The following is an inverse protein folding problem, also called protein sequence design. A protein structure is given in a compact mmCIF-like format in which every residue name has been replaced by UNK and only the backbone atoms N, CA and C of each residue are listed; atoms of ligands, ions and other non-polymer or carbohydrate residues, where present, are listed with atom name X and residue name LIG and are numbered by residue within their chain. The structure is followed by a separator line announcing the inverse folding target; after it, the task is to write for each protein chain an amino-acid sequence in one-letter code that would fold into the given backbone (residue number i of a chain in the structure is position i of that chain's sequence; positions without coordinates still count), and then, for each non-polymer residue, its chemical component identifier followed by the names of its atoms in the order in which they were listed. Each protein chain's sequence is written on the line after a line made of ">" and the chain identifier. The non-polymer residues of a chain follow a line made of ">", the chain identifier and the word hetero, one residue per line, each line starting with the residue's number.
data_IF_825571245247
#
_entry.id   IF_825571245247
#
_cell.length_a   1.000
_cell.length_b   1.000
_cell.length_c   1.000
_cell.angle_alpha   90.00
_cell.angle_beta   90.00
_cell.angle_gamma   90.00
#
_symmetry.space_group_name_H-M   'P 1'
#
loop_
_entity.id
_entity.type
_entity.pdbx_description
1 polymer ?
#
# COMPACT_ATOMS: atom_id res chain seq x y z
N UNK A 1 19.50 50.89 60.59
CA UNK A 1 20.48 52.15 60.20
C UNK A 1 21.17 51.39 58.80
N UNK A 2 20.79 51.73 57.92
CA UNK A 2 21.52 51.98 56.26
C UNK A 2 21.64 50.42 55.62
N UNK A 3 21.25 50.55 54.68
CA UNK A 3 20.47 49.95 53.53
C UNK A 3 21.67 50.35 52.43
N UNK A 4 22.40 48.98 51.81
CA UNK A 4 22.99 49.14 51.13
C UNK A 4 22.20 47.89 49.38
N UNK A 5 21.23 48.72 48.66
CA UNK A 5 21.00 48.07 47.18
C UNK A 5 22.37 47.63 46.83
N UNK A 6 22.08 46.24 46.32
CA UNK A 6 23.25 46.19 45.61
C UNK A 6 22.60 45.22 43.97
N UNK A 7 22.24 46.02 43.20
CA UNK A 7 21.58 45.69 41.74
C UNK A 7 22.72 45.14 41.29
N UNK A 8 22.13 43.62 40.92
CA UNK A 8 22.66 42.76 39.96
C UNK A 8 22.17 43.20 38.97
N UNK A 9 22.92 43.61 37.58
CA UNK A 9 22.94 43.49 35.86
C UNK A 9 22.86 42.40 35.55
N UNK A 10 21.70 41.73 35.18
CA UNK A 10 22.05 40.25 34.19
C UNK A 10 21.82 40.63 33.36
N UNK A 11 23.11 40.65 32.30
CA UNK A 11 23.26 40.67 31.10
C UNK A 11 23.10 39.76 30.09
N UNK A 12 21.63 39.89 29.38
CA UNK A 12 20.95 38.35 28.77
C UNK A 12 22.07 38.72 27.34
N UNK A 13 22.77 37.80 27.12
CA UNK A 13 23.46 36.96 25.76
C UNK A 13 21.98 36.56 24.85
N UNK A 14 21.91 37.50 24.01
CA UNK A 14 21.30 36.75 22.91
C UNK A 14 21.74 36.08 21.91
N UNK A 15 22.15 35.04 21.83
CA UNK A 15 22.57 34.24 21.14
C UNK A 15 21.78 33.82 20.16
N UNK A 16 21.71 34.61 18.94
CA UNK A 16 21.24 34.23 17.30
C UNK A 16 21.84 33.17 17.03
N UNK A 17 21.15 31.66 16.93
CA UNK A 17 21.59 30.76 15.89
C UNK A 17 20.66 31.09 14.97
N UNK A 18 21.23 31.48 14.15
CA UNK A 18 20.25 31.28 12.77
C UNK A 18 20.60 29.66 12.08
N UNK A 19 19.94 28.88 12.39
CA UNK A 19 19.87 27.68 12.07
C UNK A 19 18.90 27.11 10.47
N UNK A 20 19.75 27.14 9.37
CA UNK A 20 18.97 26.96 8.13
C UNK A 20 18.37 25.52 8.57
N UNK A 21 16.87 25.33 7.91
CA UNK A 21 16.10 23.97 8.04
C UNK A 21 16.37 23.66 6.83
N UNK A 22 17.13 23.11 6.58
CA UNK A 22 16.99 21.78 5.49
C UNK A 22 15.69 20.96 5.90
N UNK A 23 15.02 21.29 5.56
CA UNK A 23 13.78 20.32 5.12
C UNK A 23 13.88 18.70 4.56
N UNK A 24 14.51 17.68 5.56
CA UNK A 24 14.53 16.92 4.79
C UNK A 24 12.74 16.34 5.17
N UNK A 25 12.35 15.77 4.23
CA UNK A 25 11.04 15.26 4.03
C UNK A 25 11.34 13.96 4.59
N UNK A 26 11.63 13.87 5.48
CA UNK A 26 11.16 11.97 6.53
C UNK A 26 9.43 12.26 6.59
N UNK A 27 8.85 11.14 6.06
CA UNK A 27 7.53 11.14 6.61
C UNK A 27 7.81 10.34 7.73
N UNK A 28 7.23 10.70 8.97
CA UNK A 28 7.20 10.45 10.59
C UNK A 28 7.61 8.72 10.73
N UNK A 29 7.99 8.02 10.76
CA UNK A 29 8.09 6.55 10.87
C UNK A 29 7.12 5.81 11.67
N UNK A 30 6.48 6.78 12.51
CA UNK A 30 5.02 6.65 13.30
C UNK A 30 3.87 7.02 12.48
N UNK A 31 3.83 7.81 11.45
CA UNK A 31 2.67 7.47 11.04
C UNK A 31 2.70 6.07 9.50
N UNK A 32 3.25 6.17 8.92
CA UNK A 32 4.13 4.78 8.56
C UNK A 32 3.65 3.21 9.32
N UNK A 33 3.93 3.03 10.43
CA UNK A 33 3.34 2.11 11.46
C UNK A 33 2.15 2.02 11.66
N UNK A 34 1.44 3.25 11.47
CA UNK A 34 -0.27 3.25 12.17
C UNK A 34 -1.11 3.05 10.90
N UNK A 35 -0.48 3.34 9.68
CA UNK A 35 -1.14 3.16 8.18
C UNK A 35 -0.99 1.23 7.94
N UNK A 36 -0.08 0.93 8.71
CA UNK A 36 -0.14 -0.78 8.01
C UNK A 36 -0.65 -1.08 9.34
N UNK A 37 -0.66 -1.23 10.16
CA UNK A 37 -1.63 -2.11 11.04
C UNK A 37 -3.29 -1.70 11.07
N UNK A 38 -3.45 -0.21 10.44
CA UNK A 38 -4.76 -0.11 10.12
C UNK A 38 -4.96 -0.64 8.81
N UNK A 39 -4.60 -0.97 8.27
CA UNK A 39 -4.55 -1.62 7.00
C UNK A 39 -4.96 -3.16 6.92
N UNK A 40 -3.87 -3.53 7.41
CA UNK A 40 -4.17 -5.17 7.91
C UNK A 40 -5.45 -5.58 8.75
N UNK A 41 -5.69 -4.35 10.25
CA UNK A 41 -6.94 -4.76 10.73
C UNK A 41 -8.35 -4.63 9.02
N UNK A 42 -8.17 -3.55 8.48
CA UNK A 42 -9.27 -3.98 7.30
C UNK A 42 -9.58 -4.54 6.52
N UNK A 43 -8.21 -5.59 6.16
CA UNK A 43 -8.14 -6.83 5.34
C UNK A 43 -8.89 -7.50 5.79
N UNK A 44 -8.14 -8.10 7.15
CA UNK A 44 -8.65 -9.37 8.05
C UNK A 44 -10.38 -9.08 8.27
N UNK A 45 -11.03 -8.05 9.21
CA UNK A 45 -11.79 -7.86 9.35
C UNK A 45 -12.84 -7.59 7.80
N UNK A 46 -12.34 -7.63 6.81
CA UNK A 46 -12.85 -7.76 5.29
C UNK A 46 -13.30 -9.31 4.82
N UNK A 47 -11.66 -10.36 5.08
CA UNK A 47 -11.51 -11.65 5.14
C UNK A 47 -12.94 -12.17 5.66
N UNK A 48 -12.62 -11.92 7.50
CA UNK A 48 -13.67 -12.16 8.05
C UNK A 48 -15.16 -12.22 8.02
N UNK A 49 -15.62 -11.24 8.03
CA UNK A 49 -17.53 -10.95 7.28
C UNK A 49 -17.35 -11.68 6.14
N UNK A 50 -16.50 -11.84 5.27
CA UNK A 50 -16.70 -12.46 3.63
C UNK A 50 -16.55 -13.93 3.64
N UNK A 51 -15.87 -15.04 4.99
CA UNK A 51 -15.62 -15.93 5.11
C UNK A 51 -14.88 -16.65 4.48
N UNK A 52 -13.63 -15.86 3.87
CA UNK A 52 -12.77 -16.07 2.76
C UNK A 52 -11.69 -16.87 3.88
N UNK A 53 -11.43 -17.53 3.18
CA UNK A 53 -9.44 -18.00 3.60
C UNK A 53 -8.14 -17.92 2.95
N UNK A 54 -7.55 -16.99 2.98
CA UNK A 54 -7.09 -16.06 2.72
C UNK A 54 -5.50 -16.36 3.58
N UNK A 55 -4.35 -16.36 2.02
CA UNK A 55 -2.94 -16.59 2.73
C UNK A 55 -2.52 -15.10 3.19
N UNK A 56 -1.49 -15.07 3.94
CA UNK A 56 -0.73 -13.91 3.75
C UNK A 56 0.70 -14.26 3.77
N UNK A 57 1.35 -12.89 2.74
CA UNK A 57 2.92 -13.36 2.57
C UNK A 57 3.95 -12.45 3.73
N UNK A 58 5.07 -12.85 3.52
CA UNK A 58 5.99 -11.65 4.67
C UNK A 58 5.74 -10.46 4.36
N UNK A 59 5.20 -9.96 2.94
CA UNK A 59 5.28 -8.67 2.52
C UNK A 59 4.30 -7.65 3.14
N UNK A 60 3.15 -8.51 3.22
CA UNK A 60 2.33 -8.23 4.33
C UNK A 60 0.74 -8.42 3.01
N UNK A 61 1.47 -8.91 2.09
CA UNK A 61 0.02 -9.26 1.18
C UNK A 61 -0.40 -10.17 1.52
N UNK A 62 -2.55 -10.31 1.24
CA UNK A 62 -2.76 -10.97 1.96
C UNK A 62 -3.85 -11.79 0.44
N UNK A 63 -3.70 -13.21 -0.20
CA UNK A 63 -4.24 -13.51 -1.16
C UNK A 63 -5.16 -14.72 -1.18
N UNK A 64 -6.22 -14.83 -1.91
CA UNK A 64 -6.94 -16.45 -2.20
C UNK A 64 -6.70 -16.76 -3.67
N UNK A 65 -6.32 -17.89 -3.72
CA UNK A 65 -6.28 -18.93 -5.21
C UNK A 65 -7.61 -19.09 -4.97
N UNK A 66 -8.71 -19.20 -5.84
CA UNK A 66 -9.67 -19.62 -6.21
C UNK A 66 -9.48 -21.06 -7.53
N UNK A 67 -8.89 -20.14 -8.39
CA UNK A 67 -8.04 -21.35 -9.46
C UNK A 67 -6.96 -21.31 -9.96
N UNK A 68 -5.90 -21.86 -9.90
CA UNK A 68 -4.47 -21.79 -9.53
C UNK A 68 -3.91 -21.30 -11.32
N UNK A 69 -5.07 -22.16 -11.83
CA UNK A 69 -4.33 -22.48 -13.73
C UNK A 69 -3.09 -23.12 -14.07
N UNK A 70 -3.52 -23.77 -15.24
CA UNK A 70 -2.51 -24.89 -15.80
C UNK A 70 -1.38 -24.54 -16.91
N UNK A 71 -1.86 -23.20 -17.28
CA UNK A 71 -0.96 -22.84 -18.85
C UNK A 71 0.66 -22.05 -17.84
N UNK A 72 1.08 -21.25 -18.34
CA UNK A 72 2.36 -20.85 -18.08
C UNK A 72 2.37 -19.81 -16.82
N UNK A 73 3.32 -20.00 -15.96
CA UNK A 73 3.26 -19.19 -15.14
C UNK A 73 4.49 -17.88 -14.99
N UNK A 74 4.40 -16.77 -14.74
CA UNK A 74 4.67 -15.18 -14.93
C UNK A 74 5.82 -15.34 -13.54
N UNK A 75 6.47 -14.53 -14.04
CA UNK A 75 7.91 -14.29 -13.12
C UNK A 75 7.12 -12.54 -12.68
N UNK A 76 8.20 -11.94 -11.93
CA UNK A 76 7.80 -10.25 -11.45
C UNK A 76 8.01 -9.41 -12.57
N UNK A 77 8.53 -9.94 -13.75
CA UNK A 77 9.43 -8.75 -14.56
C UNK A 77 8.64 -9.68 -16.00
N UNK A 78 7.70 -10.22 -16.06
CA UNK A 78 6.74 -10.85 -17.02
C UNK A 78 5.75 -9.64 -17.84
N UNK A 79 5.75 -9.67 -18.97
CA UNK A 79 4.54 -9.09 -19.42
C UNK A 79 3.26 -9.98 -19.77
N UNK A 80 2.06 -9.41 -19.38
CA UNK A 80 0.97 -10.40 -18.85
C UNK A 80 -0.34 -9.54 -19.34
N UNK A 81 -1.27 -10.08 -19.47
CA UNK A 81 -2.65 -9.66 -20.06
C UNK A 81 -3.48 -10.45 -18.82
N UNK A 82 -4.20 -9.01 -17.89
CA UNK A 82 -4.99 -9.89 -16.96
C UNK A 82 -6.40 -9.00 -16.60
N UNK A 83 -7.22 -9.87 -16.57
CA UNK A 83 -8.74 -9.41 -16.24
C UNK A 83 -9.12 -9.11 -14.99
N UNK A 84 -9.34 -7.79 -14.65
CA UNK A 84 -9.29 -7.67 -13.04
C UNK A 84 -10.71 -6.53 -12.54
N UNK A 85 -10.88 -6.70 -11.42
CA UNK A 85 -12.02 -5.61 -10.62
C UNK A 85 -10.89 -5.15 -9.63
N UNK A 86 -11.02 -4.11 -9.27
CA UNK A 86 -10.52 -3.54 -8.32
C UNK A 86 -11.69 -2.76 -7.29
N UNK A 87 -11.65 -2.85 -6.01
CA UNK A 87 -12.73 -2.29 -5.17
C UNK A 87 -11.56 -2.05 -3.78
N UNK A 88 -12.88 -0.98 -2.94
CA UNK A 88 -12.37 -0.92 -1.79
C UNK A 88 -13.18 -1.96 -0.86
N UNK A 89 -12.46 -1.92 0.78
CA UNK A 89 -13.11 -2.70 1.03
C UNK A 89 -14.71 -2.61 1.85
N UNK A 90 -15.78 -1.18 1.55
CA UNK A 90 -17.18 -0.74 1.98
C UNK A 90 -17.53 -1.16 0.52
N UNK A 91 -16.90 -2.40 -0.96
CA UNK A 91 -17.46 -2.52 -1.45
C UNK A 91 -17.34 -1.98 -3.37
N UNK A 92 -16.89 -0.06 -2.78
CA UNK A 92 -16.91 0.86 -3.94
C UNK A 92 -16.03 0.45 -5.03
N UNK A 93 -16.31 0.34 -6.50
CA UNK A 93 -15.12 -0.09 -7.61
C UNK A 93 -14.97 1.29 -7.79
N UNK A 94 -13.47 1.08 -7.79
CA UNK A 94 -12.76 2.35 -8.66
C UNK A 94 -12.38 2.31 -9.63
N UNK A 95 -11.87 0.98 -10.43
CA UNK A 95 -11.73 0.63 -11.34
C UNK A 95 -11.94 -1.12 -12.25
N UNK A 96 -11.94 -1.32 -13.15
CA UNK A 96 -12.19 -2.70 -13.66
C UNK A 96 -11.66 -3.00 -15.30
N UNK A 97 -11.12 -3.84 -15.35
CA UNK A 97 -11.35 -4.24 -17.42
C UNK A 97 -12.12 -4.73 -17.92
N UNK A 98 -12.34 -5.14 -19.35
CA UNK A 98 -12.76 -6.16 -19.65
C UNK A 98 -12.83 -7.24 -19.73
N UNK A 99 -13.36 -8.42 -19.61
CA UNK A 99 -13.07 -9.83 -19.67
C UNK A 99 -12.52 -10.74 -20.16
N UNK A 100 -11.83 -10.06 -21.48
CA UNK A 100 -10.74 -10.00 -22.07
C UNK A 100 -9.39 -9.14 -21.34
N UNK A 101 -8.82 -8.43 -20.38
CA UNK A 101 -8.12 -7.98 -20.06
C UNK A 101 -7.72 -7.21 -20.76
N UNK A 102 -6.55 -6.15 -19.64
CA UNK A 102 -5.58 -5.43 -20.64
C UNK A 102 -4.46 -6.08 -19.96
N UNK A 103 -3.37 -5.57 -21.23
CA UNK A 103 -1.37 -5.81 -21.07
C UNK A 103 -0.73 -4.70 -20.51
N UNK A 104 0.17 -5.43 -19.63
CA UNK A 104 1.12 -4.87 -18.91
C UNK A 104 2.45 -5.51 -18.57
N UNK A 105 3.24 -4.97 -18.20
CA UNK A 105 4.54 -5.11 -17.27
C UNK A 105 4.72 -5.48 -16.20
N UNK A 106 4.58 -6.24 -15.23
CA UNK A 106 4.87 -6.48 -14.05
C UNK A 106 5.24 -5.96 -12.98
N UNK A 107 6.28 -5.61 -13.60
CA UNK A 107 7.65 -4.30 -13.02
C UNK A 107 7.08 -3.13 -13.29
N UNK A 108 6.21 -2.75 -13.68
CA UNK A 108 5.90 -1.07 -13.78
C UNK A 108 4.04 -1.10 -13.10
N UNK A 109 4.22 -2.41 -12.64
CA UNK A 109 3.02 -1.67 -11.25
C UNK A 109 2.77 -2.19 -9.95
N UNK A 110 1.82 -1.91 -9.51
CA UNK A 110 2.31 -1.74 -7.72
C UNK A 110 2.30 -3.14 -7.31
N UNK A 111 3.51 -3.09 -6.22
CA UNK A 111 3.90 -4.04 -6.14
C UNK A 111 3.28 -5.41 -5.78
N UNK A 112 1.87 -5.42 -4.97
CA UNK A 112 0.54 -6.41 -4.58
C UNK A 112 0.71 -6.98 -5.88
N UNK A 113 0.55 -6.38 -6.75
CA UNK A 113 0.32 -7.14 -8.32
C UNK A 113 1.50 -7.50 -8.72
N UNK A 114 2.89 -7.23 -8.79
CA UNK A 114 4.00 -7.81 -9.13
C UNK A 114 4.42 -8.84 -8.29
N UNK A 115 3.72 -9.34 -6.84
CA UNK A 115 4.11 -10.08 -6.20
C UNK A 115 3.04 -11.56 -6.15
N UNK A 116 1.60 -11.09 -6.23
CA UNK A 116 0.64 -11.48 -6.19
C UNK A 116 0.06 -12.16 -7.74
N UNK A 117 0.25 -12.01 -8.86
CA UNK A 117 0.09 -12.43 -10.04
C UNK A 117 0.67 -13.59 -10.31
N UNK A 118 2.41 -13.52 -10.08
CA UNK A 118 3.32 -14.84 -10.17
C UNK A 118 2.62 -16.15 -9.48
N UNK A 119 1.80 -15.91 -8.35
CA UNK A 119 0.95 -16.78 -7.62
C UNK A 119 0.10 -17.97 -8.64
N UNK A 120 -0.40 -17.31 -9.59
CA UNK A 120 -1.40 -17.83 -10.63
C UNK A 120 -0.64 -17.98 -11.80
N UNK A 121 -1.01 -19.60 -12.60
CA UNK A 121 -0.68 -19.67 -14.18
C UNK A 121 -2.21 -19.03 -14.75
N UNK A 122 -1.40 -19.06 -16.03
CA UNK A 122 -2.63 -18.80 -17.15
C UNK A 122 -3.66 -19.48 -17.29
N UNK A 123 -5.28 -18.87 -16.86
CA UNK A 123 -6.12 -19.94 -16.96
C UNK A 123 -6.55 -19.57 -15.22
N UNK A 124 -5.39 -18.90 -14.29
CA UNK A 124 -5.89 -19.14 -13.18
C UNK A 124 -6.22 -17.61 -12.64
N UNK A 125 -7.25 -17.71 -11.06
CA UNK A 125 -7.52 -16.44 -10.67
C UNK A 125 -7.56 -16.81 -9.51
N UNK A 126 -7.87 -15.12 -8.03
CA UNK A 126 -7.71 -15.34 -7.25
C UNK A 126 -7.95 -13.66 -6.54
N UNK A 127 -7.97 -13.45 -5.71
CA UNK A 127 -8.27 -12.32 -4.77
C UNK A 127 -6.92 -11.91 -4.37
N UNK A 128 -6.44 -10.68 -4.71
CA UNK A 128 -5.42 -10.01 -4.01
C UNK A 128 -5.88 -8.70 -2.44
N UNK A 129 -5.58 -8.81 -1.72
CA UNK A 129 -5.86 -7.38 -0.69
C UNK A 129 -4.36 -6.72 -0.41
N UNK A 130 -4.56 -5.93 -1.02
CA UNK A 130 -3.41 -4.77 -1.17
C UNK A 130 -3.13 -3.68 0.01
N UNK A 131 -2.73 -3.99 0.93
CA UNK A 131 -2.49 -2.75 2.08
C UNK A 131 -1.64 -1.88 1.23
N UNK A 132 -1.59 -0.43 1.58
CA UNK A 132 -1.29 0.68 1.14
C UNK A 132 -0.01 0.50 0.45
N UNK A 133 0.89 0.31 1.57
CA UNK A 133 2.29 0.04 1.68
C UNK A 133 2.86 -0.54 0.00
N UNK A 134 1.97 -1.41 -0.51
CA UNK A 134 1.93 -2.58 -1.41
C UNK A 134 1.27 -1.89 -2.63
N UNK A 135 0.51 -0.99 -2.78
CA UNK A 135 -0.42 -0.04 -3.47
C UNK A 135 0.38 1.13 -3.51
N UNK A 136 -0.44 1.86 -3.27
CA UNK A 136 -0.27 3.43 -3.98
C UNK A 136 0.05 4.51 -2.81
N UNK A 137 0.48 4.07 -1.63
CA UNK A 137 0.90 4.30 -0.17
C UNK A 137 0.15 5.24 0.40
N UNK A 138 0.56 6.22 1.01
CA UNK A 138 -0.11 7.69 1.29
C UNK A 138 -0.39 9.19 0.42
N UNK A 139 -0.46 8.08 -1.05
CA UNK A 139 -0.28 9.70 -2.25
C UNK A 139 -1.90 8.95 -2.39
N UNK A 140 -2.49 10.31 -2.62
CA UNK A 140 -4.26 9.62 -3.18
C UNK A 140 -3.91 9.46 -4.54
N UNK A 141 -4.28 8.83 -5.89
CA UNK A 141 -4.24 8.47 -6.85
C UNK A 141 -5.44 8.22 -7.86
N UNK A 142 -5.83 9.32 -8.59
CA UNK A 142 -7.75 9.65 -9.20
C UNK A 142 -8.35 9.12 -8.07
N UNK A 143 -9.47 8.05 -8.20
CA UNK A 143 -10.08 7.64 -7.30
C UNK A 143 -9.64 7.32 -6.06
N UNK A 144 -8.68 6.90 -5.61
CA UNK A 144 -8.76 6.40 -4.45
C UNK A 144 -7.53 7.20 -3.26
N UNK A 145 -7.99 7.19 -2.75
CA UNK A 145 -7.36 8.01 -1.30
C UNK A 145 -6.38 7.18 -0.75
N UNK A 146 -5.58 8.08 -0.29
CA UNK A 146 -3.82 8.03 0.14
C UNK A 146 -3.94 6.73 1.64
N UNK A 147 -3.12 5.97 1.91
CA UNK A 147 -3.71 5.04 2.60
C UNK A 147 -4.82 4.33 2.93
N UNK A 148 -5.58 3.79 1.38
CA UNK A 148 -5.95 2.58 1.18
C UNK A 148 -6.04 1.35 1.29
N UNK A 149 -6.51 0.11 1.65
CA UNK A 149 -6.25 -0.60 1.60
C UNK A 149 -7.52 -1.29 0.05
N UNK A 150 -6.41 -2.08 -0.91
CA UNK A 150 -7.11 -2.31 -2.03
C UNK A 150 -7.70 -3.76 -2.18
N UNK A 151 -8.65 -4.25 -2.96
CA UNK A 151 -9.10 -5.25 -3.12
C UNK A 151 -9.42 -5.56 -4.48
N UNK A 152 -8.51 -6.41 -5.40
CA UNK A 152 -8.56 -6.61 -6.74
C UNK A 152 -8.92 -8.43 -6.81
N UNK A 153 -10.13 -8.42 -7.24
CA UNK A 153 -10.60 -9.82 -8.44
C UNK A 153 -9.76 -10.33 -9.41
N UNK A 154 -8.75 -10.71 -9.47
CA UNK A 154 -8.11 -11.20 -10.68
C UNK A 154 -7.99 -12.24 -11.53
N UNK A 155 -7.78 -12.46 -12.52
CA UNK A 155 -7.51 -13.73 -13.55
C UNK A 155 -6.55 -13.51 -14.87
N UNK A 156 -5.51 -14.41 -14.29
CA UNK A 156 -4.45 -14.47 -15.48
C UNK A 156 -4.90 -14.90 -16.95
N UNK A 157 -4.97 -14.26 -17.86
CA UNK A 157 -5.72 -14.61 -19.23
C UNK A 157 -4.26 -15.01 -20.02
N UNK A 158 -2.92 -14.08 -20.31
CA UNK A 158 -1.92 -14.78 -20.70
C UNK A 158 -0.95 -14.29 -20.36
N UNK A 159 0.18 -14.71 -20.57
CA UNK A 159 1.99 -14.42 -20.37
C UNK A 159 2.03 -14.31 -21.66
N UNK A 160 2.73 -13.27 -22.08
CA UNK A 160 2.89 -12.52 -23.42
C UNK A 160 4.75 -12.42 -23.56
#
# INVERSE_FOLDING_TARGET
>A
MKHLLSTLVVLTLFISCNKSKEETNEVPKEATVDCVAKNDKEITDYIAKNKLTAQKSDSGLYYVINEPGTGAQPTATSNVTVAYKGYFTDGNVFDQSGPEGISFGLDQVIKGWTEGIPLLKVGGSGILFVPAHLGYGNDTMGPIPGGSSLVFEVKLVSVN
#
